data_IF_711894156380
#
_entry.id   IF_711894156380
#
_cell.length_a   1.000
_cell.length_b   1.000
_cell.length_c   1.000
_cell.angle_alpha   90.00
_cell.angle_beta   90.00
_cell.angle_gamma   90.00
#
_symmetry.space_group_name_H-M   'P 1'
#
loop_
_entity.id
_entity.type
_entity.pdbx_description
1 polymer ?
#
# COMPACT_ATOMS: atom_id res chain seq x y z
N UNK A 1 11.00 4.24 13.40
CA UNK A 1 11.42 4.10 12.18
C UNK A 1 11.04 3.79 10.66
N UNK A 2 9.65 3.02 11.41
CA UNK A 2 8.98 2.19 10.73
C UNK A 2 7.45 3.09 9.87
N UNK A 3 7.11 4.51 10.58
CA UNK A 3 6.58 5.24 10.48
C UNK A 3 7.55 6.58 10.28
N UNK A 4 9.17 6.40 9.98
CA UNK A 4 9.15 7.64 8.77
C UNK A 4 9.12 7.93 7.50
N UNK A 5 8.52 9.07 7.28
CA UNK A 5 7.99 9.65 5.98
C UNK A 5 6.71 9.24 6.05
N UNK A 6 5.72 9.01 6.74
CA UNK A 6 4.24 8.82 6.96
C UNK A 6 4.00 10.23 6.32
N UNK A 7 2.81 9.95 5.94
CA UNK A 7 1.96 11.20 5.03
C UNK A 7 0.73 10.97 5.11
N UNK A 8 -0.35 9.88 5.17
CA UNK A 8 -1.64 9.46 5.09
C UNK A 8 -1.78 8.21 5.09
N UNK A 9 -2.91 8.03 5.72
CA UNK A 9 -3.47 6.77 5.94
C UNK A 9 -5.29 6.74 4.98
N UNK A 10 -5.71 5.07 4.84
CA UNK A 10 -6.74 5.12 4.17
C UNK A 10 -7.75 5.47 4.65
N UNK A 11 -8.95 5.79 4.22
CA UNK A 11 -10.34 6.60 5.41
C UNK A 11 -10.94 5.51 5.71
N UNK A 12 -11.39 5.54 7.11
CA UNK A 12 -12.26 4.44 8.15
C UNK A 12 -11.58 2.90 8.12
N UNK A 13 -10.17 2.95 7.71
CA UNK A 13 -9.45 1.75 7.97
C UNK A 13 -9.58 0.43 7.65
N UNK A 14 -10.16 0.49 6.46
CA UNK A 14 -10.51 -0.54 5.28
C UNK A 14 -11.05 -0.32 3.90
N UNK A 15 -9.93 -1.12 3.13
CA UNK A 15 -9.98 -0.87 1.82
C UNK A 15 -11.64 -1.77 1.46
N UNK A 16 -12.09 -0.98 0.38
CA UNK A 16 -13.13 -1.31 -0.24
C UNK A 16 -13.18 -2.16 -1.52
N UNK A 17 -14.12 -2.92 -2.21
CA UNK A 17 -14.69 -3.16 -3.31
C UNK A 17 -15.26 -2.20 -4.19
N UNK A 18 -15.44 -2.66 -5.09
CA UNK A 18 -16.64 -2.00 -6.12
C UNK A 18 -17.99 -1.84 -6.21
N UNK A 19 -18.31 -2.87 -4.75
CA UNK A 19 -19.60 -2.76 -4.19
C UNK A 19 -19.58 -2.08 -2.90
N UNK A 20 -18.94 -1.78 -2.19
CA UNK A 20 -18.30 -1.13 -1.20
C UNK A 20 -18.52 -2.31 -0.14
N UNK A 21 -18.18 -3.17 -0.71
CA UNK A 21 -17.92 -4.60 0.81
C UNK A 21 -16.17 -4.49 1.01
N UNK A 22 -15.88 -4.26 2.20
CA UNK A 22 -14.52 -4.21 2.69
C UNK A 22 -13.66 -6.10 2.14
N UNK A 23 -13.01 -5.38 1.80
CA UNK A 23 -11.64 -6.52 0.96
C UNK A 23 -10.83 -6.76 2.07
N UNK A 24 -10.31 -5.30 2.91
CA UNK A 24 -9.27 -5.70 3.51
C UNK A 24 -9.41 -4.80 5.09
N UNK A 25 -9.13 -5.10 6.10
CA UNK A 25 -9.35 -4.42 7.58
C UNK A 25 -8.28 -4.37 7.89
N UNK A 26 -7.42 -3.11 8.34
CA UNK A 26 -6.31 -2.57 8.71
C UNK A 26 -6.83 -3.55 10.70
N UNK A 27 -8.04 -3.13 10.99
CA UNK A 27 -8.67 -3.69 12.51
C UNK A 27 -8.33 -4.94 12.82
N UNK A 28 -8.80 -5.85 11.62
CA UNK A 28 -8.43 -7.06 11.96
C UNK A 28 -6.89 -7.94 12.80
N UNK A 29 -5.55 -6.99 12.48
CA UNK A 29 -4.42 -6.69 13.20
C UNK A 29 -4.04 -6.04 14.13
N UNK A 30 -5.46 -5.53 14.86
CA UNK A 30 -5.00 -4.75 16.06
C UNK A 30 -4.85 -5.37 17.46
N UNK A 31 -5.12 -6.58 17.73
CA UNK A 31 -4.74 -7.52 19.07
C UNK A 31 -3.01 -6.96 18.71
N UNK A 32 -2.04 -6.73 17.60
CA UNK A 32 -0.83 -6.50 17.84
C UNK A 32 -0.50 -5.41 18.52
N UNK A 33 -1.19 -4.77 18.67
CA UNK A 33 -1.31 -2.91 19.56
C UNK A 33 -1.11 -3.93 21.05
N UNK A 34 -0.86 -4.88 21.33
CA UNK A 34 -0.62 -5.45 22.76
C UNK A 34 0.36 -6.09 23.08
N UNK A 35 1.36 -6.20 24.38
CA UNK A 35 2.58 -6.99 24.38
C UNK A 35 2.46 -8.36 23.58
N UNK A 36 3.51 -8.99 23.59
CA UNK A 36 3.90 -9.94 22.73
C UNK A 36 3.15 -11.62 23.93
N UNK A 37 2.33 -11.92 23.52
CA UNK A 37 1.93 -13.19 24.64
C UNK A 37 3.02 -14.12 24.75
N UNK A 38 2.98 -15.10 25.84
CA UNK A 38 3.84 -16.03 25.99
C UNK A 38 4.17 -17.41 25.37
N UNK A 39 2.83 -17.32 24.34
CA UNK A 39 2.45 -18.21 23.14
C UNK A 39 3.38 -17.75 22.00
N UNK A 40 3.55 -16.44 21.71
CA UNK A 40 4.09 -16.33 20.76
C UNK A 40 5.85 -15.56 20.58
N UNK A 41 6.48 -16.27 19.65
CA UNK A 41 8.00 -15.54 19.46
C UNK A 41 7.77 -14.42 19.39
N UNK A 42 9.01 -13.61 20.48
CA UNK A 42 9.05 -12.15 20.31
C UNK A 42 9.03 -11.40 19.31
N UNK A 43 10.28 -12.07 18.62
CA UNK A 43 11.01 -11.27 17.09
C UNK A 43 9.88 -11.35 16.17
N UNK A 44 8.96 -12.29 15.83
CA UNK A 44 8.00 -12.58 14.69
C UNK A 44 6.61 -11.27 15.39
N UNK A 45 6.20 -11.45 16.85
CA UNK A 45 5.88 -10.32 17.05
C UNK A 45 5.98 -9.39 16.39
N UNK A 46 7.10 -8.66 17.07
CA UNK A 46 7.74 -7.49 16.80
C UNK A 46 7.75 -7.15 15.21
N UNK A 47 7.88 -8.05 14.53
CA UNK A 47 8.00 -7.84 13.05
C UNK A 47 6.61 -7.63 12.42
N UNK A 48 5.68 -8.46 13.01
CA UNK A 48 4.30 -8.48 12.57
C UNK A 48 3.87 -7.06 12.87
N UNK A 49 3.85 -6.33 14.68
CA UNK A 49 3.69 -4.87 14.46
C UNK A 49 4.32 -3.95 13.33
N UNK A 50 5.67 -4.19 12.97
CA UNK A 50 6.32 -3.36 11.80
C UNK A 50 4.95 -3.67 10.79
N UNK A 51 5.01 -4.86 10.73
CA UNK A 51 4.29 -5.11 8.98
C UNK A 51 2.96 -4.78 9.01
N UNK A 52 2.27 -4.29 10.02
CA UNK A 52 0.89 -3.51 10.06
C UNK A 52 0.55 -1.98 10.40
N UNK A 53 1.74 -1.44 9.94
CA UNK A 53 1.90 0.20 9.73
C UNK A 53 1.65 0.34 8.59
N UNK A 54 0.48 0.99 8.04
CA UNK A 54 -0.53 1.10 7.18
C UNK A 54 -0.23 2.89 6.64
N UNK A 55 -0.32 2.55 5.10
CA UNK A 55 -0.32 4.05 4.52
C UNK A 55 0.79 4.29 3.39
N UNK A 56 0.80 5.68 3.08
CA UNK A 56 1.38 6.47 2.16
C UNK A 56 3.13 6.84 3.00
N UNK A 57 3.87 6.84 2.66
CA UNK A 57 5.06 7.09 2.92
C UNK A 57 6.03 7.58 2.05
N UNK A 58 6.46 8.89 2.18
CA UNK A 58 7.75 9.67 1.56
C UNK A 58 8.79 8.93 1.57
N UNK A 59 10.07 8.10 0.95
CA UNK A 59 10.99 7.23 0.69
C UNK A 59 12.01 8.24 0.71
N UNK A 60 11.89 8.73 -0.40
CA UNK A 60 13.08 9.61 -0.76
C UNK A 60 12.00 10.88 -1.03
N UNK A 61 12.62 12.38 -0.71
CA UNK A 61 11.89 13.27 -0.30
C UNK A 61 11.71 13.76 -1.98
N UNK A 62 10.20 14.18 -2.39
CA UNK A 62 10.03 14.25 -3.43
C UNK A 62 10.18 13.82 -5.18
N UNK A 63 10.81 12.29 -4.90
CA UNK A 63 11.09 11.36 -6.22
C UNK A 63 10.33 9.65 -5.77
N UNK A 64 10.26 9.37 -4.43
CA UNK A 64 9.83 7.97 -4.25
C UNK A 64 9.04 7.77 -3.22
N UNK A 65 8.23 7.29 -3.26
CA UNK A 65 6.69 7.29 -2.19
C UNK A 65 6.61 5.33 -2.32
N UNK A 66 5.91 5.40 -1.10
CA UNK A 66 5.65 3.72 -0.97
C UNK A 66 4.13 3.65 -0.47
N UNK A 67 3.27 3.06 -0.74
CA UNK A 67 1.98 2.47 0.23
C UNK A 67 2.21 1.23 0.09
N UNK A 68 2.07 1.20 1.54
CA UNK A 68 2.35 -0.06 3.13
C UNK A 68 1.02 -0.28 3.49
N UNK A 69 0.87 -1.80 3.40
CA UNK A 69 0.23 -2.68 5.03
C UNK A 69 -1.38 -2.36 4.21
N UNK A 70 -1.80 -2.25 3.42
CA UNK A 70 -3.20 -2.28 2.57
C UNK A 70 -3.12 -3.59 1.74
N UNK A 71 -2.22 -4.74 1.81
CA UNK A 71 -2.26 -5.87 0.95
C UNK A 71 -0.93 -6.20 1.63
N UNK A 72 -0.20 -7.97 1.45
CA UNK A 72 0.64 -8.44 1.56
C UNK A 72 2.24 -7.58 0.76
N UNK A 73 1.64 -7.34 -0.18
CA UNK A 73 2.98 -6.52 -1.25
C UNK A 73 2.56 -4.65 -0.80
N UNK A 74 3.57 -4.25 -1.04
CA UNK A 74 3.85 -3.20 -1.65
C UNK A 74 3.55 -2.24 -2.47
N UNK A 75 3.28 -1.03 -2.99
CA UNK A 75 3.39 -0.29 -4.32
C UNK A 75 4.28 0.52 -3.90
N UNK A 76 5.27 1.15 -4.84
CA UNK A 76 6.23 1.42 -4.97
C UNK A 76 6.10 2.54 -5.94
N UNK A 77 5.99 4.13 -5.61
CA UNK A 77 5.79 5.30 -6.78
C UNK A 77 7.19 5.81 -6.49
N UNK A 78 7.49 5.92 -8.57
CA UNK A 78 8.82 6.96 -8.58
C UNK A 78 8.05 7.96 -9.22
N UNK A 79 8.66 9.07 -8.90
CA UNK A 79 7.89 10.51 -9.52
C UNK A 79 9.24 10.49 -10.89
N UNK A 80 8.67 10.47 -12.22
CA UNK A 80 9.16 11.20 -13.62
C UNK A 80 9.04 12.63 -13.93
N UNK A 81 9.41 13.19 -14.24
CA UNK A 81 9.54 14.53 -15.41
C UNK A 81 7.81 14.65 -15.68
N UNK A 82 7.14 13.32 -16.28
CA UNK A 82 6.11 13.35 -17.10
C UNK A 82 4.84 12.71 -16.51
N UNK A 83 4.97 11.78 -14.99
CA UNK A 83 4.08 11.01 -14.71
C UNK A 83 4.89 10.06 -13.39
N UNK A 84 4.04 9.32 -13.33
CA UNK A 84 4.57 7.96 -12.13
C UNK A 84 4.98 6.60 -12.76
N UNK A 85 6.11 5.78 -12.44
CA UNK A 85 6.55 4.25 -12.54
C UNK A 85 6.29 4.01 -11.47
N UNK A 86 5.32 2.91 -11.76
CA UNK A 86 5.00 2.25 -10.58
C UNK A 86 5.73 1.01 -10.43
N UNK A 87 6.06 0.10 -9.44
CA UNK A 87 6.88 -0.86 -9.20
C UNK A 87 5.63 -1.51 -8.20
N UNK A 88 5.32 -2.96 -8.24
CA UNK A 88 3.98 -3.44 -8.45
C UNK A 88 2.85 -3.00 -7.93
N UNK A 89 1.71 -4.12 -7.91
CA UNK A 89 0.54 -3.13 -7.94
C UNK A 89 -0.42 -3.92 -6.95
N UNK A 90 -0.15 -4.81 -6.06
CA UNK A 90 -1.13 -5.47 -5.10
C UNK A 90 -1.40 -6.82 -5.68
N UNK A 91 -2.45 -7.34 -4.43
CA UNK A 91 -2.77 -8.78 -4.94
C UNK A 91 -4.48 -8.14 -5.77
N UNK A 92 -5.36 -7.19 -5.14
CA UNK A 92 -6.61 -6.97 -5.97
C UNK A 92 -6.52 -5.40 -6.45
N UNK A 93 -7.41 -5.45 -7.28
CA UNK A 93 -7.84 -4.21 -7.71
C UNK A 93 -8.56 -3.25 -6.52
N UNK A 94 -9.01 -3.77 -5.44
CA UNK A 94 -9.53 -2.80 -4.39
C UNK A 94 -8.37 -2.10 -3.50
N UNK A 95 -6.91 -3.27 -3.22
CA UNK A 95 -6.40 -2.80 -3.27
C UNK A 95 -5.10 -1.56 -3.56
N UNK A 96 -5.30 -1.96 -5.21
CA UNK A 96 -4.33 -0.88 -6.61
C UNK A 96 -4.80 0.31 -6.35
N UNK A 97 -6.18 0.23 -6.61
CA UNK A 97 -7.07 1.66 -6.42
C UNK A 97 -6.86 2.17 -4.97
N UNK A 98 -6.94 1.71 -3.96
CA UNK A 98 -6.66 2.91 -2.32
C UNK A 98 -5.39 2.77 -2.61
N UNK A 99 -4.29 2.22 -2.81
CA UNK A 99 -2.94 2.75 -2.66
C UNK A 99 -2.98 3.88 -3.98
N UNK A 100 -3.53 3.61 -5.12
CA UNK A 100 -3.40 4.72 -6.38
C UNK A 100 -4.00 5.87 -5.89
N UNK A 101 -5.42 5.83 -4.96
CA UNK A 101 -6.31 7.19 -4.74
C UNK A 101 -5.28 8.11 -3.49
N UNK A 102 -4.57 7.40 -2.43
CA UNK A 102 -4.02 7.97 -1.35
C UNK A 102 -2.65 8.66 -2.31
N UNK A 103 -1.49 8.32 -3.51
CA UNK A 103 -0.81 9.17 -4.12
C UNK A 103 -1.32 10.75 -4.85
N UNK A 104 -2.38 10.05 -5.49
CA UNK A 104 -3.09 10.84 -6.32
C UNK A 104 -3.63 11.94 -5.11
N UNK A 105 -4.37 11.59 -4.30
CA UNK A 105 -4.89 12.79 -3.33
C UNK A 105 -4.18 13.64 -2.34
N UNK A 106 -3.23 12.73 -1.85
CA UNK A 106 -1.87 13.57 -0.97
C UNK A 106 -0.72 14.28 -1.82
N UNK A 107 -0.39 13.73 -2.98
CA UNK A 107 1.35 14.12 -3.19
C UNK A 107 0.67 14.76 -4.88
N UNK A 108 0.67 13.68 -5.98
CA UNK A 108 -0.16 14.76 -7.12
C UNK A 108 -0.76 13.49 -8.15
N UNK A 109 -1.73 14.26 -8.72
CA UNK A 109 -2.51 13.66 -9.44
C UNK A 109 -1.82 13.81 -10.81
N UNK A 110 -0.89 12.75 -10.97
CA UNK A 110 -0.05 12.76 -12.50
C UNK A 110 -0.27 11.28 -13.20
N UNK A 111 -0.06 11.48 -15.02
CA UNK A 111 -0.41 10.08 -15.22
C UNK A 111 0.34 8.65 -14.95
N UNK A 112 0.28 7.79 -14.93
CA UNK A 112 1.10 6.70 -14.77
C UNK A 112 1.85 6.27 -16.14
N UNK A 113 2.85 6.43 -16.83
CA UNK A 113 4.36 6.21 -17.91
C UNK A 113 4.68 4.77 -17.40
N UNK A 114 4.30 4.34 -16.76
CA UNK A 114 4.81 2.44 -16.57
C UNK A 114 4.27 1.94 -15.44
N UNK A 115 4.56 0.24 -15.64
CA UNK A 115 3.79 -0.47 -14.69
C UNK A 115 5.39 -1.20 -14.33
N UNK A 116 5.82 -1.71 -13.42
CA UNK A 116 6.94 -2.85 -13.60
C UNK A 116 6.66 -3.88 -12.40
N UNK A 117 6.60 -4.90 -13.32
CA UNK A 117 6.29 -6.33 -12.14
C UNK A 117 8.01 -6.75 -11.31
N UNK A 118 8.00 -6.72 -10.25
CA UNK A 118 9.71 -7.29 -9.56
C UNK A 118 9.42 -8.95 -10.11
N UNK A 119 8.34 -9.56 -10.14
CA UNK A 119 7.85 -10.94 -10.29
C UNK A 119 6.59 -11.94 -10.28
N UNK A 120 6.38 -12.74 -10.84
CA UNK A 120 5.33 -13.28 -11.45
C UNK A 120 4.06 -13.74 -10.43
N UNK A 121 4.29 -13.41 -9.43
CA UNK A 121 3.36 -13.75 -8.15
C UNK A 121 2.00 -12.46 -8.13
N UNK A 122 1.32 -13.59 -7.99
CA UNK A 122 -0.30 -12.62 -8.15
C UNK A 122 -0.75 -11.19 -6.91
N UNK A 123 0.38 -11.19 -6.18
CA UNK A 123 0.39 -9.70 -4.69
C UNK A 123 1.07 -8.87 -5.50
N UNK A 124 1.80 -9.14 -6.82
CA UNK A 124 2.54 -8.07 -7.58
C UNK A 124 2.28 -7.29 -8.74
N UNK A 125 1.14 -8.42 -9.14
CA UNK A 125 0.93 -7.74 -10.81
C UNK A 125 -1.08 -7.52 -10.73
N UNK A 126 -1.84 -8.28 -9.63
CA UNK A 126 -2.84 -8.60 -9.53
C UNK A 126 -4.16 -7.72 -9.70
N UNK A 127 -3.58 -6.34 -9.18
CA UNK A 127 -4.45 -5.12 -9.52
C UNK A 127 -4.25 -4.26 -10.72
N UNK A 128 -3.89 -4.49 -11.57
CA UNK A 128 -3.14 -3.75 -12.87
C UNK A 128 -4.19 -3.32 -13.47
N UNK A 129 -5.74 -4.12 -13.47
CA UNK A 129 -6.59 -3.56 -14.09
C UNK A 129 -7.03 -2.04 -13.38
N UNK A 130 -6.64 -2.02 -11.96
CA UNK A 130 -7.95 -0.78 -11.51
C UNK A 130 -6.79 0.41 -11.57
N UNK A 131 -5.47 0.29 -11.84
CA UNK A 131 -4.31 0.86 -12.57
C UNK A 131 -4.70 1.41 -13.57
N UNK A 132 -4.46 0.88 -14.92
CA UNK A 132 -5.17 1.39 -15.94
C UNK A 132 -6.10 2.22 -15.67
N UNK A 133 -7.45 1.52 -15.56
CA UNK A 133 -8.53 2.53 -15.10
C UNK A 133 -8.12 3.75 -14.85
N UNK A 134 -8.01 3.85 -13.42
CA UNK A 134 -7.61 5.33 -13.00
C UNK A 134 -6.75 6.10 -13.63
N UNK A 135 -5.70 5.72 -14.36
CA UNK A 135 -4.83 6.39 -14.89
C UNK A 135 -5.36 6.51 -16.61
N UNK A 136 -6.73 6.28 -17.18
CA UNK A 136 -7.23 6.83 -18.04
C UNK A 136 -8.21 8.20 -17.96
#
# INVERSE_FOLDING_TARGET
DANRGFIASIDGNAVLDKEGKVSYSVEEWDFLKSNTPQTANPSLWRQSQLNRINGLFEVIPGKLYQVRGLDIANMTFIRSDNGWIIIDVTTTDAAAKAGYDLIKKHVADLPVQGVIFTHPHGDHYGGIAAVKEASS
#
